data_IF_534149805361
#
_entry.id   IF_534149805361
#
_cell.length_a   1.000
_cell.length_b   1.000
_cell.length_c   1.000
_cell.angle_alpha   90.00
_cell.angle_beta   90.00
_cell.angle_gamma   90.00
#
_symmetry.space_group_name_H-M   'P 1'
#
loop_
_entity.id
_entity.type
_entity.pdbx_description
1 polymer ?
#
# COMPACT_ATOMS: atom_id res chain seq x y z
N UNK A 1 -3.90 -16.55 -28.85
CA UNK A 1 -4.18 -16.52 -27.09
C UNK A 1 -3.66 -14.89 -26.83
N UNK A 2 -4.50 -14.30 -26.80
CA UNK A 2 -4.15 -13.01 -26.12
C UNK A 2 -2.89 -12.96 -24.67
N UNK A 3 -2.13 -12.36 -24.71
CA UNK A 3 -1.78 -12.02 -23.48
C UNK A 3 -2.23 -11.62 -22.30
N UNK A 4 -2.42 -12.05 -21.28
CA UNK A 4 -3.15 -10.91 -19.75
C UNK A 4 -2.29 -9.76 -20.04
N UNK A 5 -1.26 -9.49 -20.60
CA UNK A 5 -0.50 -8.80 -21.33
C UNK A 5 -0.65 -7.40 -22.09
N UNK A 6 -1.96 -7.64 -22.75
CA UNK A 6 -2.78 -7.26 -23.61
C UNK A 6 -4.32 -6.67 -23.15
N UNK A 7 -4.81 -6.69 -21.97
CA UNK A 7 -6.21 -5.62 -20.91
C UNK A 7 -5.10 -4.28 -20.99
N UNK A 8 -6.45 -3.96 -21.24
CA UNK A 8 -6.98 -1.88 -20.71
C UNK A 8 -6.74 -2.03 -19.19
N UNK A 9 -7.36 -2.80 -18.77
CA UNK A 9 -7.39 -2.67 -17.05
C UNK A 9 -6.78 -4.42 -16.66
N UNK A 10 -5.95 -4.36 -16.08
CA UNK A 10 -5.75 -5.66 -15.11
C UNK A 10 -6.25 -5.99 -13.73
N UNK A 11 -6.55 -6.70 -13.46
CA UNK A 11 -6.64 -7.12 -11.94
C UNK A 11 -5.79 -8.30 -11.68
N UNK A 12 -4.92 -7.49 -10.50
CA UNK A 12 -3.76 -8.48 -10.21
C UNK A 12 -3.95 -8.85 -8.83
N UNK A 13 -3.85 -10.04 -8.32
CA UNK A 13 -4.31 -10.41 -7.17
C UNK A 13 -2.47 -10.90 -6.59
N UNK A 14 -2.32 -10.65 -5.45
CA UNK A 14 -0.91 -11.06 -5.21
C UNK A 14 -0.62 -11.26 -3.91
N UNK A 15 0.00 -12.40 -3.06
CA UNK A 15 0.25 -12.91 -2.07
C UNK A 15 1.23 -12.05 -1.45
N UNK A 16 1.80 -11.43 -0.25
CA UNK A 16 2.73 -10.81 -0.08
C UNK A 16 2.65 -11.81 1.41
N UNK A 17 4.00 -11.34 1.73
CA UNK A 17 4.71 -11.40 3.34
C UNK A 17 3.91 -10.53 4.29
N UNK A 18 3.32 -10.89 5.00
CA UNK A 18 2.90 -9.98 6.14
C UNK A 18 2.93 -8.60 6.14
N UNK A 19 4.17 -8.56 6.25
CA UNK A 19 5.34 -7.25 6.65
C UNK A 19 5.03 -6.35 5.25
N UNK A 20 5.01 -7.05 3.86
CA UNK A 20 5.03 -5.96 3.10
C UNK A 20 3.60 -5.32 3.03
N UNK A 21 2.73 -6.31 3.38
CA UNK A 21 1.26 -6.12 3.63
C UNK A 21 1.17 -4.78 4.86
N UNK A 22 1.73 -5.00 5.81
CA UNK A 22 1.20 -3.40 6.71
C UNK A 22 2.41 -2.79 6.40
N UNK A 23 3.69 -2.71 5.84
CA UNK A 23 4.11 -1.28 5.48
C UNK A 23 3.51 -0.82 3.99
N UNK A 24 2.77 -1.51 3.42
CA UNK A 24 1.87 -0.70 2.44
C UNK A 24 0.39 0.50 3.21
N UNK A 25 0.21 -0.51 4.11
CA UNK A 25 -1.07 0.04 5.32
C UNK A 25 -0.87 1.55 5.53
N UNK A 26 1.34 1.53 6.17
CA UNK A 26 1.54 2.66 6.61
C UNK A 26 2.13 3.84 5.67
N UNK A 27 2.16 3.29 4.60
CA UNK A 27 2.60 4.69 3.42
C UNK A 27 0.84 4.75 2.88
N UNK A 28 0.02 4.25 2.91
CA UNK A 28 -1.25 4.75 2.52
C UNK A 28 -1.71 5.83 3.68
N UNK A 29 -1.67 5.33 5.09
CA UNK A 29 -1.72 6.59 6.34
C UNK A 29 -0.98 7.93 6.13
N UNK A 30 0.50 7.45 6.04
CA UNK A 30 1.25 8.73 6.09
C UNK A 30 0.93 9.59 4.95
N UNK A 31 0.28 9.16 2.99
CA UNK A 31 -0.50 10.04 2.45
C UNK A 31 -1.49 10.74 2.77
N UNK A 32 -2.47 9.73 3.53
CA UNK A 32 -4.02 10.34 4.19
C UNK A 32 -3.27 11.79 5.53
N UNK A 33 -2.39 11.69 5.84
CA UNK A 33 -2.03 12.30 6.83
C UNK A 33 -1.66 13.73 6.22
N UNK A 34 -1.31 13.62 5.13
CA UNK A 34 -0.49 15.14 4.26
C UNK A 34 -2.09 15.17 3.32
N UNK A 35 -3.61 14.50 3.64
CA UNK A 35 -4.23 15.45 3.04
C UNK A 35 -4.79 14.92 1.84
N UNK A 36 -3.83 13.50 1.39
CA UNK A 36 -3.97 12.83 0.06
C UNK A 36 -4.70 11.46 0.66
N UNK A 37 -5.97 11.20 0.74
CA UNK A 37 -6.60 10.04 0.65
C UNK A 37 -6.38 9.04 -0.34
N UNK A 38 -5.85 7.87 -0.63
CA UNK A 38 -5.85 7.08 -1.82
C UNK A 38 -6.18 5.82 -0.69
N UNK A 39 -6.30 4.62 -2.09
CA UNK A 39 -6.53 3.55 -1.44
C UNK A 39 -5.13 2.37 -1.71
N UNK A 40 -5.06 1.21 -0.89
CA UNK A 40 -3.86 0.32 -1.14
C UNK A 40 -3.41 0.54 -2.95
N UNK A 41 -4.58 0.21 -3.66
CA UNK A 41 -4.39 -0.05 -5.17
C UNK A 41 -3.56 1.09 -5.80
N UNK A 42 -4.32 2.26 -5.64
CA UNK A 42 -3.16 3.62 -5.69
C UNK A 42 -2.14 3.95 -5.37
N UNK A 43 -2.03 3.60 -4.13
CA UNK A 43 -0.65 3.92 -3.41
C UNK A 43 0.26 2.42 -3.93
N UNK A 44 -0.37 1.56 -4.59
CA UNK A 44 0.78 0.65 -5.43
C UNK A 44 1.19 0.95 -6.67
N UNK A 45 0.13 2.01 -7.43
CA UNK A 45 0.26 2.28 -9.00
C UNK A 45 1.44 3.41 -8.87
N UNK A 46 0.72 4.27 -7.44
CA UNK A 46 2.15 5.47 -7.48
C UNK A 46 3.55 5.26 -7.53
N UNK A 47 3.72 3.72 -6.59
CA UNK A 47 4.82 3.50 -6.30
C UNK A 47 5.60 2.98 -7.60
N UNK A 48 4.73 1.85 -8.34
CA UNK A 48 5.26 1.12 -9.68
C UNK A 48 5.52 2.68 -10.50
N UNK A 49 4.90 3.83 -10.64
CA UNK A 49 4.87 4.84 -11.60
C UNK A 49 6.13 5.57 -11.19
N UNK A 50 6.63 5.86 -9.84
CA UNK A 50 8.02 6.22 -9.46
C UNK A 50 9.01 5.54 -9.04
N UNK A 51 9.11 4.12 -10.15
CA UNK A 51 9.93 3.70 -10.06
C UNK A 51 11.21 3.58 -11.24
N UNK A 52 12.07 3.61 -10.54
CA UNK A 52 13.58 3.92 -11.24
C UNK A 52 13.38 3.11 -12.73
N UNK A 53 13.79 3.52 -13.95
CA UNK A 53 13.63 2.49 -15.04
C UNK A 53 14.92 2.37 -16.03
N UNK A 54 15.75 2.29 -14.68
CA UNK A 54 17.62 2.09 -14.61
C UNK A 54 17.69 0.23 -14.35
N UNK A 55 18.01 -0.13 -15.41
CA UNK A 55 18.18 -1.40 -15.26
C UNK A 55 19.46 -2.05 -13.98
N UNK A 56 20.21 -1.43 -13.84
CA UNK A 56 21.17 -1.72 -12.42
C UNK A 56 20.04 -1.36 -11.50
N UNK A 57 19.61 -0.24 -11.28
CA UNK A 57 18.45 0.10 -10.16
C UNK A 57 18.00 -0.80 -9.66
N UNK A 58 17.13 -1.42 -11.00
CA UNK A 58 16.02 -2.17 -10.38
C UNK A 58 16.43 -3.16 -9.67
N UNK A 59 17.57 -4.24 -11.09
CA UNK A 59 18.29 -5.58 -10.36
C UNK A 59 18.88 -5.25 -8.45
N UNK A 60 19.34 -4.10 -8.77
CA UNK A 60 19.73 -4.03 -7.30
C UNK A 60 18.98 -3.99 -6.58
N UNK A 61 17.70 -3.68 -6.64
CA UNK A 61 16.65 -3.53 -5.82
C UNK A 61 15.56 -4.84 -5.34
N UNK A 62 15.68 -5.60 -6.46
CA UNK A 62 15.14 -6.83 -6.95
C UNK A 62 16.28 -7.84 -5.91
N UNK A 63 17.59 -7.46 -6.33
CA UNK A 63 18.44 -8.70 -5.20
C UNK A 63 18.24 -8.67 -4.13
N UNK A 64 18.74 -7.05 -3.76
CA UNK A 64 17.37 -6.78 -2.07
C UNK A 64 16.30 -7.61 -1.25
N UNK A 65 15.42 -7.10 -2.51
CA UNK A 65 14.53 -7.74 -1.98
C UNK A 65 14.53 -9.42 -1.80
N UNK A 66 15.06 -10.04 -2.77
CA UNK A 66 14.67 -11.00 -2.93
C UNK A 66 15.97 -12.08 -1.55
N UNK A 67 16.90 -11.52 -1.65
CA UNK A 67 18.33 -11.47 -0.90
C UNK A 67 18.29 -11.42 0.74
N UNK A 68 18.15 -10.38 1.21
CA UNK A 68 17.84 -9.18 2.16
C UNK A 68 16.64 -9.37 3.03
N UNK A 69 15.38 -9.65 2.29
CA UNK A 69 14.29 -9.72 3.33
C UNK A 69 14.08 -10.91 4.58
N UNK A 70 15.07 -10.83 5.33
CA UNK A 70 14.06 -11.75 6.03
C UNK A 70 12.88 -10.80 7.19
N UNK A 71 12.31 -11.68 7.28
CA UNK A 71 10.98 -11.45 8.97
C UNK A 71 11.62 -9.98 9.19
N UNK A 72 11.34 -8.96 9.56
CA UNK A 72 11.83 -7.88 10.30
C UNK A 72 11.74 -6.46 9.70
N UNK A 73 13.03 -6.48 8.59
CA UNK A 73 13.97 -5.52 7.87
C UNK A 73 12.82 -4.12 7.54
N UNK A 74 11.59 -4.43 7.49
CA UNK A 74 10.80 -3.57 6.23
C UNK A 74 10.11 -2.66 7.76
N UNK A 75 9.84 -3.31 8.81
CA UNK A 75 9.50 -2.68 10.52
C UNK A 75 10.39 -1.64 10.56
N UNK A 76 12.06 -2.23 10.88
CA UNK A 76 13.14 -1.36 11.00
C UNK A 76 13.34 0.30 10.42
N UNK A 77 12.74 0.30 9.29
CA UNK A 77 12.99 1.36 8.92
C UNK A 77 11.69 2.34 8.71
N UNK A 78 10.69 1.97 9.53
CA UNK A 78 9.18 2.71 9.56
C UNK A 78 9.27 3.35 10.98
N UNK A 79 8.84 4.72 10.90
CA UNK A 79 8.13 5.11 12.09
C UNK A 79 7.57 4.44 13.45
N UNK A 80 8.01 4.40 14.82
CA UNK A 80 7.50 3.88 15.68
C UNK A 80 6.15 4.14 15.67
N UNK A 81 5.19 3.11 15.64
CA UNK A 81 3.72 3.27 15.99
C UNK A 81 3.34 4.19 16.60
N UNK A 82 3.89 4.37 17.90
CA UNK A 82 4.02 5.59 18.69
C UNK A 82 4.30 7.04 18.58
N UNK A 83 5.01 7.50 17.46
CA UNK A 83 4.93 8.60 16.88
C UNK A 83 3.69 8.52 15.74
N UNK A 84 2.83 7.63 15.12
CA UNK A 84 2.18 7.65 14.31
C UNK A 84 0.94 8.70 15.10
N UNK A 85 0.20 9.84 14.55
CA UNK A 85 -1.07 10.39 15.07
C UNK A 85 -2.01 9.32 15.08
N UNK A 86 -2.96 9.17 16.33
CA UNK A 86 -3.98 8.19 16.31
C UNK A 86 -4.92 8.96 15.54
N UNK A 87 -5.30 8.11 14.84
CA UNK A 87 -6.64 8.34 13.87
C UNK A 87 -8.06 8.49 14.31
N UNK A 88 -8.75 9.81 14.37
CA UNK A 88 -9.34 9.97 15.02
C UNK A 88 -11.02 9.32 14.41
N UNK A 89 -11.78 8.16 14.08
CA UNK A 89 -12.27 7.33 13.07
C UNK A 89 -13.70 8.20 13.35
N UNK A 90 -14.02 9.01 12.35
CA UNK A 90 -15.42 9.54 12.62
C UNK A 90 -16.29 8.95 11.46
N UNK A 91 -16.79 8.07 12.42
CA UNK A 91 -17.92 7.04 12.04
C UNK A 91 -19.02 8.04 12.15
N UNK A 92 -19.43 8.11 10.44
CA UNK A 92 -20.66 8.87 10.23
C UNK A 92 -21.69 7.99 10.75
N UNK A 93 -22.49 8.26 12.22
CA UNK A 93 -23.75 6.94 12.06
C UNK A 93 -24.89 7.74 10.85
N UNK A 94 -25.25 6.61 10.28
CA UNK A 94 -26.35 6.84 9.62
C UNK A 94 -27.93 6.40 10.64
N UNK A 95 -27.98 8.12 11.23
CA UNK A 95 -29.40 7.65 11.81
C UNK A 95 -30.43 7.33 10.68
N UNK A 96 -30.82 5.84 10.91
CA UNK A 96 -32.29 5.63 9.55
C UNK A 96 -33.40 5.99 10.59
N UNK A 97 -33.99 7.33 9.48
CA UNK A 97 -35.28 7.93 9.81
C UNK A 97 -36.53 6.59 10.21
N UNK A 98 -37.33 6.24 11.35
CA UNK A 98 -38.27 5.92 11.23
C UNK A 98 -39.01 5.60 10.61
N UNK A 99 -40.06 4.76 9.98
CA UNK A 99 -40.83 4.27 9.33
C UNK A 99 -41.91 3.44 10.25
N UNK A 100 -42.84 4.18 10.47
CA UNK A 100 -44.15 3.94 11.01
C UNK A 100 -44.78 3.07 10.00
N UNK A 101 -45.52 2.04 11.08
CA UNK A 101 -46.76 1.43 10.73
C UNK A 101 -47.11 0.60 11.78
#
# INVERSE_FOLDING_TARGET
>A
MGLLKDSRRRTTSVQWPAEVDAHLDLLVRLAADEGIPMSRAQMLSALVANASLSGPTVAKMVRRYLGQLKVGDLARGAPRSEDLPQVRHRGRQRTHPTQTN
#
